data_IF_618629068621
#
_entry.id   IF_618629068621
#
_cell.length_a   1.000
_cell.length_b   1.000
_cell.length_c   1.000
_cell.angle_alpha   90.00
_cell.angle_beta   90.00
_cell.angle_gamma   90.00
#
_symmetry.space_group_name_H-M   'P 1'
#
loop_
_entity.id
_entity.type
_entity.pdbx_description
1 polymer ?
#
# COMPACT_ATOMS: atom_id res chain seq x y z
N UNK A 1 -16.27 11.65 -9.22
CA UNK A 1 -16.01 10.46 -8.32
C UNK A 1 -14.59 9.65 -8.30
N UNK A 2 -13.74 9.60 -7.66
CA UNK A 2 -12.45 9.33 -7.85
C UNK A 2 -12.70 7.56 -7.57
N UNK A 3 -12.15 6.84 -8.35
CA UNK A 3 -11.33 5.63 -8.47
C UNK A 3 -10.13 5.41 -7.42
N UNK A 4 -9.10 6.60 -7.72
CA UNK A 4 -7.62 5.85 -7.06
C UNK A 4 -6.99 7.42 -6.17
N UNK A 5 -7.88 8.31 -6.08
CA UNK A 5 -7.12 9.61 -5.56
C UNK A 5 -7.28 9.45 -4.11
N UNK A 6 -6.61 8.75 -3.02
CA UNK A 6 -6.48 8.19 -1.86
C UNK A 6 -6.35 9.60 -0.48
N UNK A 7 -5.58 11.01 -1.28
CA UNK A 7 -4.83 12.06 -0.15
C UNK A 7 -5.93 12.26 0.90
N UNK A 8 -6.08 12.11 1.59
CA UNK A 8 -6.99 13.03 3.10
C UNK A 8 -7.47 13.96 2.50
N UNK A 9 -6.54 15.26 2.16
CA UNK A 9 -6.80 16.09 1.69
C UNK A 9 -8.48 16.32 1.26
N UNK A 10 -8.18 15.65 0.49
CA UNK A 10 -9.77 15.26 -0.74
C UNK A 10 -10.99 15.06 0.15
N UNK A 11 -10.89 14.69 1.20
CA UNK A 11 -12.01 15.07 2.54
C UNK A 11 -12.86 16.24 2.88
N UNK A 12 -11.92 16.87 2.53
CA UNK A 12 -12.79 18.49 2.88
C UNK A 12 -13.67 18.54 2.23
N UNK A 13 -14.62 18.83 2.78
CA UNK A 13 -16.12 19.69 1.67
C UNK A 13 -16.18 20.91 2.05
N UNK A 14 -15.17 21.71 2.53
CA UNK A 14 -15.20 23.19 2.20
C UNK A 14 -14.43 23.34 1.39
N UNK A 15 -13.23 22.52 1.32
CA UNK A 15 -12.37 22.89 -0.24
C UNK A 15 -12.87 22.11 -1.61
N UNK A 16 -13.66 20.74 -1.47
CA UNK A 16 -14.08 19.87 -2.23
C UNK A 16 -15.17 19.76 -2.16
N UNK A 17 -16.36 20.42 -2.24
CA UNK A 17 -17.56 20.30 -1.90
C UNK A 17 -17.98 19.11 -2.69
N UNK A 18 -17.94 18.71 -4.22
CA UNK A 18 -18.50 18.00 -4.87
C UNK A 18 -17.36 17.03 -5.02
N UNK A 19 -16.87 16.52 -4.43
CA UNK A 19 -15.14 15.48 -4.51
C UNK A 19 -16.12 14.26 -3.43
N UNK A 20 -16.12 13.33 -4.42
CA UNK A 20 -16.51 11.75 -3.88
C UNK A 20 -15.38 10.44 -4.42
N UNK A 21 -15.01 9.75 -3.81
CA UNK A 21 -14.54 8.44 -3.95
C UNK A 21 -15.19 7.19 -3.88
N UNK A 22 -14.64 6.08 -4.60
CA UNK A 22 -15.05 4.65 -4.24
C UNK A 22 -13.70 3.88 -3.51
N UNK A 23 -13.00 4.51 -2.76
CA UNK A 23 -12.17 3.70 -2.39
C UNK A 23 -11.77 4.80 -0.85
N UNK A 24 -11.06 3.89 0.03
CA UNK A 24 -10.63 4.65 1.42
C UNK A 24 -9.71 5.20 1.23
N UNK A 25 -9.59 6.57 1.86
CA UNK A 25 -8.86 7.56 1.68
C UNK A 25 -7.17 6.61 3.01
N UNK A 26 -6.27 7.49 2.85
CA UNK A 26 -4.93 7.06 3.41
C UNK A 26 -4.63 6.69 4.81
N UNK A 27 -5.55 7.53 5.73
CA UNK A 27 -5.68 7.52 6.78
C UNK A 27 -5.74 6.27 7.35
N UNK A 28 -6.89 5.04 6.65
CA UNK A 28 -7.13 4.00 6.78
C UNK A 28 -6.03 3.13 6.61
N UNK A 29 -4.90 3.68 5.15
CA UNK A 29 -4.43 2.71 4.35
C UNK A 29 -2.89 2.74 6.17
N UNK A 30 -2.66 3.75 6.14
CA UNK A 30 -1.64 4.08 7.14
C UNK A 30 -1.80 3.34 8.63
N UNK A 31 -3.53 3.69 8.78
CA UNK A 31 -3.40 2.94 10.11
C UNK A 31 -3.26 0.82 10.28
N UNK A 32 -3.38 0.62 8.74
CA UNK A 32 -3.30 -0.37 8.59
C UNK A 32 -1.79 -1.31 8.55
N UNK A 33 -0.93 -0.27 7.66
CA UNK A 33 0.24 -0.32 8.05
C UNK A 33 0.67 -0.07 9.27
N UNK A 34 0.14 0.99 9.87
CA UNK A 34 1.07 0.90 11.70
C UNK A 34 0.74 -0.52 12.29
N UNK A 35 -0.56 -0.82 12.45
CA UNK A 35 -1.47 -1.97 13.14
C UNK A 35 -0.76 -2.71 13.01
N UNK A 36 -0.20 -3.21 11.77
CA UNK A 36 0.73 -4.47 11.42
C UNK A 36 1.79 -4.53 11.71
N UNK A 37 3.13 -3.13 11.79
CA UNK A 37 4.12 -3.13 12.03
C UNK A 37 4.14 -2.83 13.43
N UNK A 38 3.10 -2.61 14.57
CA UNK A 38 2.96 -3.10 15.86
C UNK A 38 2.99 -4.15 16.62
N UNK A 39 1.81 -5.34 15.41
CA UNK A 39 1.98 -6.66 15.62
C UNK A 39 2.95 -7.41 15.49
N UNK A 40 4.21 -6.69 14.83
CA UNK A 40 5.94 -7.70 14.99
C UNK A 40 6.57 -7.00 15.49
N UNK A 41 5.79 -6.02 16.61
CA UNK A 41 7.25 -5.42 17.00
C UNK A 41 8.25 -4.43 16.60
N UNK A 42 8.21 -3.98 14.78
CA UNK A 42 8.84 -3.30 14.25
C UNK A 42 8.37 -1.85 14.39
N UNK A 43 9.85 -1.37 15.31
CA UNK A 43 9.57 -0.16 16.17
C UNK A 43 10.57 1.08 15.06
N UNK A 44 11.81 0.55 14.50
CA UNK A 44 12.07 1.37 13.51
C UNK A 44 12.56 1.19 12.59
N UNK A 45 11.76 1.89 11.54
CA UNK A 45 11.44 1.91 9.98
C UNK A 45 12.14 2.92 9.40
N UNK A 46 12.19 2.83 7.73
CA UNK A 46 12.76 3.51 6.67
C UNK A 46 11.36 4.22 6.37
N UNK A 47 11.44 4.94 5.43
CA UNK A 47 10.12 5.60 4.52
C UNK A 47 10.62 5.96 3.18
N UNK A 48 10.06 5.75 1.91
CA UNK A 48 10.44 5.99 0.84
C UNK A 48 8.75 6.57 0.30
N UNK A 49 9.38 7.96 0.03
CA UNK A 49 7.87 8.22 -0.68
C UNK A 49 8.54 8.98 -2.35
N UNK A 50 7.21 9.17 -3.14
CA UNK A 50 7.71 9.61 -4.30
C UNK A 50 6.83 11.41 -3.94
N UNK A 51 7.20 12.11 -4.30
CA UNK A 51 7.23 13.71 -4.41
C UNK A 51 5.68 13.94 -5.34
N UNK A 52 5.14 14.86 -4.19
CA UNK A 52 3.88 15.38 -4.74
C UNK A 52 2.46 14.84 -3.55
N UNK A 53 1.58 15.53 -3.69
CA UNK A 53 0.40 15.18 -3.16
C UNK A 53 -0.12 14.24 -1.94
N UNK A 54 -0.04 12.95 -2.89
CA UNK A 54 -0.04 11.65 -2.10
C UNK A 54 0.85 11.32 -1.47
N UNK A 55 2.08 11.11 -1.58
CA UNK A 55 3.18 10.67 -0.89
C UNK A 55 3.26 11.34 0.19
N UNK A 56 3.53 12.80 0.03
CA UNK A 56 3.85 13.48 1.29
C UNK A 56 2.19 13.54 2.37
N UNK A 57 1.20 13.44 2.22
CA UNK A 57 -0.28 13.01 2.46
C UNK A 57 -0.08 11.90 3.22
N UNK A 58 0.42 10.88 2.77
CA UNK A 58 0.14 9.05 3.01
C UNK A 58 1.61 9.60 4.84
N UNK A 59 2.62 10.48 4.07
CA UNK A 59 3.74 9.99 4.99
C UNK A 59 3.47 10.84 6.47
N UNK A 60 2.88 12.21 6.35
CA UNK A 60 2.76 12.73 7.40
C UNK A 60 1.34 12.21 8.17
N UNK A 61 0.33 11.42 7.42
CA UNK A 61 -0.25 10.69 8.02
C UNK A 61 0.17 9.25 8.76
N UNK A 62 1.31 8.73 8.44
CA UNK A 62 2.01 7.27 8.93
C UNK A 62 2.83 8.04 10.18
N UNK A 63 3.66 8.95 9.87
CA UNK A 63 4.23 9.50 11.22
C UNK A 63 3.39 9.93 12.39
N UNK A 64 2.09 10.63 12.20
CA UNK A 64 1.50 10.67 12.84
C UNK A 64 0.90 9.51 14.11
N UNK A 65 0.42 8.61 12.96
CA UNK A 65 0.02 7.34 13.53
C UNK A 65 0.81 6.52 14.92
N UNK A 66 2.27 6.23 13.72
CA UNK A 66 2.68 5.40 14.12
C UNK A 66 4.02 6.12 15.42
N UNK A 67 4.29 7.25 15.48
CA UNK A 67 4.59 7.58 16.65
C UNK A 67 3.66 7.27 17.67
N UNK A 68 2.42 7.30 17.91
CA UNK A 68 1.40 7.06 18.73
C UNK A 68 1.53 5.51 19.11
N UNK A 69 1.96 4.67 18.40
CA UNK A 69 2.53 3.92 18.82
C UNK A 69 3.82 3.23 18.95
N UNK A 70 4.59 4.31 19.33
CA UNK A 70 6.14 4.06 19.54
C UNK A 70 7.19 3.54 18.77
N UNK A 71 6.77 3.92 17.14
CA UNK A 71 7.56 3.61 16.13
C UNK A 71 7.74 5.02 15.55
N UNK A 72 9.26 4.50 15.16
CA UNK A 72 9.93 5.54 15.02
C UNK A 72 10.70 5.69 13.40
N UNK A 73 10.57 6.70 12.69
CA UNK A 73 11.35 6.49 11.56
C UNK A 73 12.49 7.06 11.33
N UNK A 74 13.79 5.82 10.77
CA UNK A 74 15.11 5.93 10.86
C UNK A 74 15.40 7.22 9.75
N UNK A 75 14.90 7.14 8.18
CA UNK A 75 15.24 7.94 7.54
C UNK A 75 14.03 8.22 6.35
N UNK A 76 13.63 9.13 5.90
CA UNK A 76 12.54 9.84 5.05
C UNK A 76 13.40 10.01 3.75
N UNK A 77 13.31 9.09 2.91
CA UNK A 77 13.47 9.36 1.50
C UNK A 77 12.64 10.15 0.59
N UNK A 78 12.88 10.96 -0.50
CA UNK A 78 11.88 11.32 -1.41
C UNK A 78 12.22 11.29 -2.47
N UNK A 79 11.66 10.81 -3.69
CA UNK A 79 12.08 10.87 -5.01
C UNK A 79 11.01 11.72 -5.82
N UNK A 80 11.85 12.29 -6.87
CA UNK A 80 10.97 13.67 -7.78
C UNK A 80 9.84 12.06 -8.68
N UNK A 81 8.94 13.06 -8.69
CA UNK A 81 7.99 12.65 -9.63
C UNK A 81 8.70 12.28 -11.54
N UNK A 82 9.39 13.24 -11.87
CA UNK A 82 9.87 13.77 -12.95
C UNK A 82 10.70 13.06 -13.20
N UNK A 83 10.64 11.70 -13.94
CA UNK A 83 11.10 10.29 -14.63
C UNK A 83 12.21 10.75 -15.80
N UNK A 84 13.72 10.48 -15.60
CA UNK A 84 14.66 10.82 -16.36
C UNK A 84 15.33 11.81 -16.43
N UNK A 85 15.15 12.76 -15.22
CA UNK A 85 16.03 13.67 -14.91
C UNK A 85 17.27 13.53 -14.32
N UNK A 86 17.76 14.31 -13.80
CA UNK A 86 19.62 14.06 -13.24
C UNK A 86 19.15 14.15 -11.83
N UNK A 87 17.97 14.76 -11.36
CA UNK A 87 17.66 14.92 -10.47
C UNK A 87 17.00 13.73 -9.66
N UNK A 88 16.12 13.03 -10.26
CA UNK A 88 15.65 11.28 -10.05
C UNK A 88 16.42 10.70 -9.98
N UNK A 89 17.23 10.92 -11.05
CA UNK A 89 18.92 9.67 -10.62
C UNK A 89 19.63 9.69 -9.31
N UNK A 90 20.03 11.11 -9.10
CA UNK A 90 20.93 11.32 -7.64
C UNK A 90 19.96 11.02 -6.80
N UNK A 91 18.75 11.42 -6.63
CA UNK A 91 17.76 10.86 -5.87
C UNK A 91 17.46 9.44 -5.59
N UNK A 92 17.49 8.79 -6.38
CA UNK A 92 17.40 7.00 -6.53
C UNK A 92 18.67 6.41 -5.66
N UNK A 93 20.10 6.87 -6.38
CA UNK A 93 21.29 6.71 -5.79
C UNK A 93 21.18 7.40 -4.35
N UNK A 94 20.78 8.32 -3.52
CA UNK A 94 20.76 8.88 -2.95
C UNK A 94 19.95 7.84 -1.87
N UNK A 95 18.40 7.36 -2.30
CA UNK A 95 17.72 6.82 -1.90
C UNK A 95 18.55 5.32 -1.12
N UNK A 96 18.71 4.81 -2.17
CA UNK A 96 19.53 3.64 -2.48
C UNK A 96 20.68 3.49 -1.12
N UNK A 97 21.58 4.66 -0.87
CA UNK A 97 22.84 4.39 -0.04
C UNK A 97 22.08 4.87 1.26
N UNK A 98 21.11 5.49 1.02
CA UNK A 98 20.49 6.00 2.33
C UNK A 98 20.11 4.55 3.43
N UNK A 99 19.72 3.62 2.38
CA UNK A 99 18.87 2.58 2.70
C UNK A 99 20.27 0.95 3.12
N UNK A 100 21.39 1.56 2.71
CA UNK A 100 22.54 0.70 2.90
C UNK A 100 23.36 0.97 4.50
N UNK A 101 22.96 2.39 4.76
CA UNK A 101 23.96 3.38 5.43
C UNK A 101 22.87 2.98 7.52
N UNK A 102 21.43 2.31 7.03
CA UNK A 102 20.96 1.97 7.70
C UNK A 102 19.81 1.10 7.82
N UNK A 103 21.03 -0.03 8.26
CA UNK A 103 21.02 -1.21 8.23
C UNK A 103 20.19 -1.87 9.10
N UNK A 104 20.12 -0.96 10.13
CA UNK A 104 18.86 -1.54 11.54
C UNK A 104 17.44 -1.28 11.24
N UNK A 105 17.32 -0.50 10.21
CA UNK A 105 16.06 -0.55 9.85
C UNK A 105 15.83 -1.33 8.53
N UNK A 106 15.38 -2.76 8.96
CA UNK A 106 15.10 -4.07 7.98
C UNK A 106 13.14 -3.81 7.08
N UNK A 107 13.29 -2.70 7.88
CA UNK A 107 11.08 -2.47 7.42
C UNK A 107 11.31 -1.31 6.45
N UNK A 108 11.03 -1.31 5.55
CA UNK A 108 10.57 0.01 4.38
C UNK A 108 9.30 0.06 4.35
N UNK A 109 8.79 1.31 4.60
CA UNK A 109 7.45 1.79 4.34
C UNK A 109 7.38 2.23 3.12
N UNK A 110 6.67 2.18 1.82
CA UNK A 110 6.76 2.77 0.74
C UNK A 110 5.68 3.47 0.16
N UNK A 111 5.36 4.77 -0.21
CA UNK A 111 4.48 5.87 -0.54
C UNK A 111 4.91 6.36 -2.73
N UNK A 112 5.74 5.26 -2.89
CA UNK A 112 5.87 5.14 -4.28
C UNK A 112 5.95 4.98 -5.51
N UNK A 113 5.66 5.21 -6.53
CA UNK A 113 4.86 5.01 -7.55
C UNK A 113 5.69 3.93 -8.33
N UNK A 114 5.20 3.01 -8.92
CA UNK A 114 5.83 1.89 -9.77
C UNK A 114 6.99 1.68 -10.39
N UNK A 115 7.40 2.83 -11.16
CA UNK A 115 8.63 2.67 -12.28
C UNK A 115 9.26 3.26 -11.28
N UNK A 116 9.26 4.19 -10.46
CA UNK A 116 10.16 4.68 -9.22
C UNK A 116 10.83 3.65 -8.25
N UNK A 117 9.68 2.49 -7.84
CA UNK A 117 10.29 1.30 -6.99
C UNK A 117 11.10 0.73 -8.14
N UNK A 118 10.73 0.32 -9.41
CA UNK A 118 11.65 -0.34 -10.35
C UNK A 118 13.56 0.04 -10.56
N UNK A 119 13.53 1.52 -10.66
CA UNK A 119 14.36 2.30 -10.79
C UNK A 119 15.30 2.11 -9.52
N UNK A 120 14.39 2.49 -8.41
CA UNK A 120 14.84 2.07 -7.41
C UNK A 120 15.68 0.95 -6.95
N UNK A 121 15.03 -0.46 -7.05
CA UNK A 121 15.40 -1.98 -6.99
C UNK A 121 16.93 -2.05 -8.10
N UNK A 122 16.80 -1.57 -9.33
CA UNK A 122 18.00 -1.90 -9.82
C UNK A 122 19.64 -1.19 -9.46
N UNK A 123 19.51 -0.03 -8.62
CA UNK A 123 20.02 0.82 -8.42
C UNK A 123 20.59 -0.08 -7.02
N UNK A 124 19.48 -0.17 -5.92
CA UNK A 124 20.16 -0.98 -4.71
C UNK A 124 20.63 -2.32 -5.28
N UNK A 125 20.73 -2.77 -6.30
CA UNK A 125 21.36 -4.01 -7.03
C UNK A 125 22.67 -3.82 -7.45
N UNK A 126 22.64 -2.81 -8.30
CA UNK A 126 23.94 -2.26 -8.45
C UNK A 126 24.88 -1.54 -7.63
N UNK A 127 24.60 -0.91 -6.39
CA UNK A 127 25.07 -0.53 -5.67
C UNK A 127 26.04 -1.93 -4.25
N UNK A 128 25.00 -2.54 -4.43
CA UNK A 128 25.77 -4.26 -4.00
C UNK A 128 26.35 -4.65 -4.38
N UNK A 129 26.16 -4.89 -5.63
CA UNK A 129 27.13 -5.17 -7.11
C UNK A 129 28.60 -4.74 -6.82
N UNK A 130 28.41 -3.00 -6.85
CA UNK A 130 29.62 -2.73 -6.54
C UNK A 130 30.48 -2.41 -5.28
N UNK A 131 29.50 -2.56 -4.23
CA UNK A 131 30.37 -2.85 -3.02
C UNK A 131 30.45 -3.85 -2.61
N UNK A 132 30.44 -4.87 -3.35
CA UNK A 132 30.75 -6.43 -3.08
C UNK A 132 29.98 -7.23 -1.80
N UNK A 133 29.30 -6.50 -1.43
CA UNK A 133 28.09 -7.01 -0.46
C UNK A 133 27.56 -8.16 -0.82
N UNK A 134 27.49 -8.90 0.44
CA UNK A 134 26.46 -10.40 0.37
C UNK A 134 24.66 -9.57 -0.14
N UNK A 135 24.34 -10.94 -1.16
CA UNK A 135 22.98 -10.89 -1.99
C UNK A 135 22.11 -10.44 -0.47
N UNK A 136 21.68 -10.77 0.47
CA UNK A 136 21.29 -11.04 1.61
C UNK A 136 21.12 -9.33 2.17
N UNK A 137 22.54 -8.58 2.08
CA UNK A 137 22.53 -7.12 2.48
C UNK A 137 21.58 -6.05 1.77
N UNK A 138 20.48 -6.44 1.17
CA UNK A 138 19.97 -5.87 0.28
C UNK A 138 18.53 -6.43 0.63
N UNK A 139 18.07 -7.17 1.03
CA UNK A 139 16.78 -8.11 1.91
C UNK A 139 16.11 -7.48 2.89
N UNK A 140 15.00 -6.36 2.29
CA UNK A 140 14.02 -5.58 3.05
C UNK A 140 12.60 -6.76 3.39
N UNK A 141 11.75 -5.70 4.57
CA UNK A 141 10.47 -5.87 4.37
C UNK A 141 10.35 -4.81 3.96
N UNK A 142 9.48 -4.72 3.25
CA UNK A 142 8.99 -3.40 2.02
C UNK A 142 7.14 -3.51 2.42
N UNK A 143 6.91 -2.79 3.03
CA UNK A 143 5.41 -2.79 3.25
C UNK A 143 4.78 -1.30 2.40
N UNK A 144 4.20 -1.97 1.28
CA UNK A 144 3.79 -1.63 -0.16
C UNK A 144 2.44 -0.52 -0.43
N UNK A 145 2.58 0.55 -0.15
CA UNK A 145 1.03 1.05 -0.54
C UNK A 145 0.51 0.83 -1.52
N UNK A 146 -0.46 1.24 -2.19
CA UNK A 146 -1.94 0.38 -2.82
C UNK A 146 -1.18 0.99 -4.19
N UNK A 147 -0.35 1.94 -4.13
CA UNK A 147 0.18 2.45 -5.46
C UNK A 147 1.01 1.25 -6.30
N UNK A 148 1.46 0.54 -5.25
CA UNK A 148 2.38 -0.29 -6.12
C UNK A 148 2.47 -2.07 -6.22
N UNK A 149 1.87 -2.29 -4.38
CA UNK A 149 1.68 -2.96 -4.25
C UNK A 149 1.06 -4.41 -5.04
N UNK A 150 0.02 -4.47 -6.06
CA UNK A 150 -0.16 -5.23 -6.99
C UNK A 150 0.02 -4.79 -8.32
N UNK A 151 1.69 -4.15 -8.63
CA UNK A 151 1.66 -3.52 -10.02
C UNK A 151 2.93 -4.68 -10.58
N UNK A 152 2.21 -4.88 -11.82
CA UNK A 152 2.89 -5.91 -12.88
C UNK A 152 4.21 -5.96 -13.26
N UNK A 153 4.47 -3.84 -13.63
CA UNK A 153 5.51 -3.58 -13.96
C UNK A 153 6.55 -3.59 -13.35
N UNK A 154 6.51 -3.47 -11.60
CA UNK A 154 7.02 -3.91 -10.42
C UNK A 154 7.87 -5.59 -10.63
N UNK A 155 6.72 -6.41 -10.29
CA UNK A 155 6.66 -7.94 -10.51
C UNK A 155 7.68 -7.92 -11.55
N UNK A 156 7.81 -7.37 -12.59
CA UNK A 156 8.67 -8.55 -14.54
C UNK A 156 9.80 -7.80 -13.99
N UNK A 157 10.32 -6.53 -13.37
CA UNK A 157 11.00 -6.23 -12.89
C UNK A 157 12.00 -6.57 -11.65
N UNK A 158 11.73 -7.46 -10.49
CA UNK A 158 12.27 -7.37 -9.17
C UNK A 158 12.50 -8.93 -9.08
N UNK A 159 13.58 -9.28 -8.72
CA UNK A 159 13.63 -10.65 -8.05
C UNK A 159 13.33 -10.89 -6.33
N UNK A 160 12.66 -11.11 -6.30
CA UNK A 160 11.94 -10.85 -4.51
C UNK A 160 13.47 -11.60 -3.67
N UNK A 161 14.01 -12.86 -4.31
CA UNK A 161 14.68 -13.98 -3.43
C UNK A 161 16.03 -12.58 -3.61
N UNK A 162 16.77 -11.14 -3.94
CA UNK A 162 17.06 -10.23 -3.69
C UNK A 162 16.41 -9.19 -2.70
N UNK A 163 15.42 -8.73 -3.23
CA UNK A 163 14.61 -8.21 -2.46
C UNK A 163 13.68 -7.82 -1.03
N UNK A 164 13.94 -8.96 -0.91
CA UNK A 164 13.16 -9.87 0.50
C UNK A 164 11.88 -9.86 0.27
N UNK A 165 10.99 -9.65 1.63
CA UNK A 165 9.78 -9.58 1.86
C UNK A 165 9.09 -8.63 1.19
N UNK A 166 7.80 -8.88 0.59
CA UNK A 166 6.63 -7.60 0.13
C UNK A 166 5.77 -7.72 0.90
N UNK A 167 4.97 -6.82 1.36
CA UNK A 167 3.87 -6.87 2.25
C UNK A 167 2.98 -5.80 1.67
N UNK A 168 1.64 -6.07 0.66
CA UNK A 168 1.14 -5.48 -0.07
C UNK A 168 -0.34 -4.70 0.64
N UNK A 169 -0.45 -3.54 0.50
CA UNK A 169 -1.57 -2.88 0.96
C UNK A 169 -2.47 -2.51 -0.50
N UNK A 170 -4.02 -3.34 -0.92
CA UNK A 170 -4.30 -3.18 -2.00
C UNK A 170 -6.29 -3.05 -1.58
N UNK A 171 -6.80 -1.77 -2.42
CA UNK A 171 -7.92 -1.76 -2.47
C UNK A 171 -8.93 -3.51 -2.18
N UNK A 172 -9.89 -3.52 -1.59
CA UNK A 172 -10.67 -4.69 -1.96
C UNK A 172 -10.89 -5.05 -3.17
N UNK A 173 -10.73 -6.48 -3.72
CA UNK A 173 -11.52 -6.46 -5.27
C UNK A 173 -12.77 -7.11 -4.85
N UNK A 174 -13.61 -6.49 -5.51
CA UNK A 174 -15.07 -7.62 -6.04
C UNK A 174 -14.58 -8.30 -7.11
N UNK A 175 -16.16 -9.04 -7.00
CA UNK A 175 -16.03 -10.41 -8.24
C UNK A 175 -15.46 -9.62 -9.33
N UNK A 176 -14.61 -10.04 -10.06
CA UNK A 176 -14.14 -9.52 -11.75
C UNK A 176 -14.57 -10.04 -12.89
N UNK A 177 -16.07 -11.20 -12.42
CA UNK A 177 -16.48 -11.82 -13.70
C UNK A 177 -17.43 -11.37 -14.56
N UNK A 178 -18.02 -10.02 -14.59
CA UNK A 178 -18.34 -9.21 -15.18
C UNK A 178 -17.27 -8.87 -16.08
N UNK A 179 -15.90 -8.35 -15.65
CA UNK A 179 -15.10 -7.98 -16.36
C UNK A 179 -14.02 -8.59 -17.38
N UNK A 180 -13.87 -9.83 -16.86
CA UNK A 180 -13.51 -11.10 -17.36
C UNK A 180 -14.20 -11.10 -18.41
N UNK A 181 -15.62 -11.40 -18.28
CA UNK A 181 -16.56 -11.85 -19.68
C UNK A 181 -16.90 -10.69 -20.95
N UNK A 182 -16.43 -9.54 -20.28
CA UNK A 182 -15.88 -8.87 -21.09
C UNK A 182 -14.75 -8.95 -21.92
N UNK A 183 -13.82 -9.09 -21.56
CA UNK A 183 -12.34 -9.12 -22.14
C UNK A 183 -12.72 -10.57 -23.10
N UNK A 184 -13.19 -11.70 -22.48
CA UNK A 184 -13.43 -12.73 -23.39
C UNK A 184 -14.33 -12.73 -24.48
N UNK A 185 -15.82 -11.64 -24.69
CA UNK A 185 -16.35 -10.63 -25.86
C UNK A 185 -15.90 -10.49 -26.53
N UNK A 186 -14.55 -9.57 -25.90
CA UNK A 186 -13.48 -8.54 -27.00
C UNK A 186 -12.82 -9.30 -27.58
N UNK A 187 -12.06 -10.75 -26.86
CA UNK A 187 -11.22 -11.32 -27.70
C UNK A 187 -12.30 -11.95 -28.72
N UNK A 188 -13.33 -12.71 -28.85
CA UNK A 188 -14.43 -13.24 -29.34
C UNK A 188 -14.85 -12.11 -30.53
N UNK A 189 -14.83 -11.22 -30.14
CA UNK A 189 -15.00 -10.37 -31.23
C UNK A 189 -14.39 -9.84 -32.39
N UNK A 190 -12.93 -9.74 -32.13
CA UNK A 190 -11.52 -9.46 -32.78
C UNK A 190 -11.65 -8.22 -32.94
N UNK A 191 -10.53 -7.87 -34.23
CA UNK A 191 -9.59 -6.30 -34.43
C UNK A 191 -10.32 -5.37 -34.75
N UNK A 192 -11.29 -5.68 -35.56
CA UNK A 192 -12.42 -4.80 -35.84
C UNK A 192 -13.26 -4.28 -35.19
N UNK A 193 -13.61 -5.09 -34.54
CA UNK A 193 -15.27 -4.73 -33.45
C UNK A 193 -14.48 -3.87 -31.97
N UNK A 194 -13.69 -3.03 -32.65
CA UNK A 194 -13.03 -1.78 -31.53
C UNK A 194 -14.43 -0.52 -31.31
N UNK A 195 -15.08 -1.01 -31.73
CA UNK A 195 -16.47 -0.13 -31.49
C UNK A 195 -15.82 1.94 -31.91
N UNK A 196 -16.07 2.55 -31.27
CA UNK A 196 -15.54 4.11 -31.14
C UNK A 196 -14.72 4.33 -29.70
N UNK A 197 -14.16 3.14 -29.58
CA UNK A 197 -12.53 3.04 -28.52
C UNK A 197 -11.11 3.51 -29.18
N UNK A 198 -11.23 4.65 -29.50
CA UNK A 198 -9.96 5.29 -30.07
C UNK A 198 -8.56 4.58 -29.27
N UNK A 199 -8.64 4.63 -27.81
CA UNK A 199 -7.88 3.75 -26.99
C UNK A 199 -7.45 2.75 -26.89
N UNK A 200 -8.39 1.66 -27.41
CA UNK A 200 -8.45 0.44 -27.53
C UNK A 200 -7.68 0.66 -28.85
N UNK A 201 -8.38 0.96 -30.07
CA UNK A 201 -7.13 1.16 -31.29
C UNK A 201 -5.94 1.96 -31.42
N UNK A 202 -5.76 2.55 -30.45
CA UNK A 202 -3.89 3.19 -30.14
C UNK A 202 -3.56 1.71 -29.89
N UNK A 203 -3.48 1.39 -28.26
CA UNK A 203 -3.42 0.19 -27.64
C UNK A 203 -2.84 -1.17 -28.95
N UNK A 204 -4.06 -1.25 -29.58
CA UNK A 204 -3.31 -2.78 -30.53
C UNK A 204 -2.46 -2.12 -31.42
N UNK A 205 -2.41 -0.94 -31.80
CA UNK A 205 -1.63 -0.29 -32.88
C UNK A 205 -0.36 -0.51 -32.08
N UNK A 206 0.11 0.07 -30.84
CA UNK A 206 1.25 0.35 -29.94
C UNK A 206 2.11 -1.14 -30.13
N UNK A 207 0.60 -2.30 -29.22
CA UNK A 207 1.39 -3.48 -29.22
C UNK A 207 1.68 -4.26 -30.75
N UNK A 208 1.44 -4.22 -31.90
CA UNK A 208 1.49 -4.71 -32.99
C UNK A 208 3.11 -3.85 -33.47
N UNK A 209 3.33 -2.92 -33.33
CA UNK A 209 4.41 -1.80 -33.30
C UNK A 209 5.96 -3.09 -32.75
N UNK A 210 5.74 -3.51 -32.05
CA UNK A 210 6.46 -4.25 -31.56
C UNK A 210 6.69 -5.51 -31.66
N UNK A 211 5.71 -6.33 -32.21
CA UNK A 211 6.25 -7.59 -32.58
C UNK A 211 5.32 -8.03 -34.14
N UNK A 212 5.04 -7.41 -34.97
CA UNK A 212 3.78 -7.56 -36.46
C UNK A 212 3.25 -8.85 -36.32
N UNK A 213 2.48 -9.21 -34.94
CA UNK A 213 1.25 -10.13 -35.10
C UNK A 213 0.09 -9.87 -35.83
N UNK A 214 -0.85 -11.17 -36.64
CA UNK A 214 -1.83 -11.44 -37.13
C UNK A 214 -3.16 -10.63 -36.05
N UNK A 215 -3.90 -10.30 -36.71
CA UNK A 215 -5.08 -9.88 -35.92
C UNK A 215 -5.64 -10.65 -35.21
N UNK A 216 -6.06 -12.08 -34.82
CA UNK A 216 -6.46 -12.76 -34.13
C UNK A 216 -5.21 -12.68 -32.72
N UNK A 217 -4.09 -13.30 -33.22
CA UNK A 217 -3.25 -12.81 -32.08
C UNK A 217 -3.17 -11.66 -31.43
N UNK A 218 -3.13 -10.88 -31.86
CA UNK A 218 -2.80 -9.09 -31.75
C UNK A 218 -3.96 -9.16 -30.29
N UNK A 219 -4.92 -9.40 -30.80
CA UNK A 219 -6.14 -9.39 -29.77
C UNK A 219 -6.16 -10.20 -28.59
N UNK A 220 -5.84 -11.15 -28.73
CA UNK A 220 -5.55 -12.38 -28.18
C UNK A 220 -4.01 -11.63 -26.76
N UNK A 221 -3.41 -10.94 -27.49
CA UNK A 221 -2.33 -10.27 -26.48
C UNK A 221 -2.59 -9.87 -25.92
N UNK A 222 -3.56 -8.42 -26.65
CA UNK A 222 -4.11 -7.26 -25.86
C UNK A 222 -4.91 -7.82 -24.69
N UNK A 223 -5.66 -8.68 -24.70
CA UNK A 223 -6.46 -9.19 -23.58
C UNK A 223 -5.79 -9.90 -22.60
N UNK A 224 -4.76 -10.63 -22.71
CA UNK A 224 -3.89 -11.26 -21.85
C UNK A 224 -3.29 -10.06 -20.90
N UNK A 225 -2.19 -8.77 -21.81
CA UNK A 225 -1.72 -7.70 -21.66
C UNK A 225 -2.78 -7.53 -20.60
N UNK A 226 -4.13 -6.79 -21.01
CA UNK A 226 -5.35 -6.30 -19.91
C UNK A 226 -5.21 -7.04 -18.89
N UNK A 227 -5.45 -8.63 -18.84
CA UNK A 227 -5.66 -9.22 -17.35
C UNK A 227 -4.60 -8.83 -16.34
N UNK A 228 -3.58 -8.92 -17.19
CA UNK A 228 -1.85 -9.01 -16.05
C UNK A 228 -2.14 -7.62 -16.22
N UNK A 229 -1.79 -6.21 -16.44
CA UNK A 229 -1.82 -4.89 -16.49
C UNK A 229 -3.12 -4.25 -15.22
N UNK A 230 -4.25 -4.69 -15.38
CA UNK A 230 -5.20 -4.29 -14.77
C UNK A 230 -5.34 -4.71 -12.89
N UNK A 231 -5.60 -3.76 -12.47
CA UNK A 231 -5.96 -3.89 -10.65
C UNK A 231 -7.14 -4.11 -10.77
N UNK A 232 -7.54 -5.14 -9.84
CA UNK A 232 -8.93 -5.91 -9.55
C UNK A 232 -9.40 -4.68 -8.87
N UNK A 233 -8.59 -4.51 -7.52
CA UNK A 233 -9.71 -3.00 -6.76
C UNK A 233 -10.06 -1.83 -6.88
N UNK A 234 -8.97 -1.48 -8.66
CA UNK A 234 -9.41 -0.42 -9.44
C UNK A 234 -10.67 -0.51 -10.21
N UNK A 235 -10.52 -1.66 -10.87
CA UNK A 235 -12.18 -2.47 -11.61
C UNK A 235 -13.23 -2.09 -11.05
N UNK A 236 -12.98 -2.72 -9.76
CA UNK A 236 -14.23 -2.58 -8.44
C UNK A 236 -15.29 -1.34 -7.99
N UNK A 237 -13.55 -0.09 -8.21
CA UNK A 237 -13.67 0.87 -7.96
C UNK A 237 -14.35 2.02 -8.80
N UNK A 238 -14.02 1.76 -10.56
CA UNK A 238 -14.66 1.92 -11.72
C UNK A 238 -16.06 1.43 -11.38
N UNK A 239 -16.56 0.16 -11.44
CA UNK A 239 -17.97 -0.23 -11.62
C UNK A 239 -18.74 0.73 -10.65
N UNK A 240 -18.05 0.52 -9.33
CA UNK A 240 -18.72 1.67 -7.99
C UNK A 240 -19.28 2.61 -8.48
N UNK A 241 -18.15 3.29 -8.58
CA UNK A 241 -18.42 5.10 -8.90
C UNK A 241 -19.26 5.00 -10.43
N UNK A 242 -19.41 4.15 -11.56
CA UNK A 242 -20.13 4.52 -12.44
C UNK A 242 -21.68 3.63 -11.96
N UNK A 243 -21.79 3.16 -11.05
CA UNK A 243 -23.02 2.53 -10.63
C UNK A 243 -23.58 3.74 -9.24
N UNK A 244 -22.78 4.23 -9.16
CA UNK A 244 -23.14 5.24 -8.28
C UNK A 244 -24.07 6.52 -8.86
N UNK A 245 -23.22 6.79 -9.84
CA UNK A 245 -23.66 8.20 -10.79
C UNK A 245 -24.79 7.63 -11.24
N UNK A 246 -24.82 5.84 -12.50
CA UNK A 246 -26.40 5.57 -12.56
C UNK A 246 -27.26 5.70 -11.80
N UNK A 247 -27.64 5.08 -10.60
CA UNK A 247 -28.15 5.15 -9.53
C UNK A 247 -28.82 6.82 -9.59
N UNK A 248 -28.15 7.90 -9.10
CA UNK A 248 -28.48 9.08 -8.79
C UNK A 248 -29.49 9.72 -9.96
N UNK A 249 -28.77 9.42 -10.94
CA UNK A 249 -29.64 9.52 -12.06
C UNK A 249 -30.75 9.30 -12.24
N UNK A 250 -31.09 7.41 -12.20
CA UNK A 250 -32.34 7.16 -12.28
C UNK A 250 -33.42 7.80 -10.92
N UNK A 251 -32.39 8.24 -9.77
CA UNK A 251 -33.45 8.93 -8.76
C UNK A 251 -33.84 9.81 -9.30
N UNK A 252 -32.90 10.98 -9.95
CA UNK A 252 -33.33 12.18 -9.94
C UNK A 252 -34.59 12.39 -11.35
N UNK A 253 -34.46 11.11 -12.02
CA UNK A 253 -36.03 11.33 -13.17
C UNK A 253 -36.52 10.29 -12.99
N UNK A 254 -37.03 9.69 -12.25
CA UNK A 254 -37.95 8.70 -11.24
C UNK A 254 -39.47 9.58 -11.13
N UNK A 255 -39.28 11.02 -11.01
CA UNK A 255 -40.31 12.11 -10.88
C UNK A 255 -40.26 13.08 -12.14
N UNK A 256 -39.37 13.06 -13.06
CA UNK A 256 -39.57 13.35 -14.18
C UNK A 256 -38.76 13.68 -15.31
N UNK A 257 -39.38 13.57 -17.02
CA UNK A 257 -38.51 13.24 -17.92
C UNK A 257 -37.19 13.57 -17.66
N UNK A 258 -35.82 12.76 -18.16
CA UNK A 258 -34.55 13.34 -18.38
C UNK A 258 -34.19 12.80 -19.87
N UNK A 259 -34.69 12.65 -20.87
CA UNK A 259 -34.77 12.57 -22.21
C UNK A 259 -33.85 13.33 -23.16
N UNK A 260 -34.39 14.93 -22.30
CA UNK A 260 -33.40 15.62 -23.06
C UNK A 260 -32.37 16.34 -22.20
N UNK A 261 -31.34 16.39 -23.74
CA UNK A 261 -29.89 16.74 -22.65
C UNK A 261 -30.21 18.13 -22.13
N UNK A 262 -29.38 18.15 -21.23
CA UNK A 262 -29.48 19.63 -19.88
C UNK A 262 -30.26 19.25 -19.04
N UNK A 263 -31.30 18.64 -19.36
CA UNK A 263 -32.47 18.12 -18.05
C UNK A 263 -31.95 18.00 -16.73
N UNK A 264 -30.74 17.48 -16.74
CA UNK A 264 -30.34 17.21 -15.05
C UNK A 264 -29.45 17.95 -14.89
N UNK A 265 -28.94 18.68 -13.72
CA UNK A 265 -28.59 19.55 -13.19
C UNK A 265 -27.43 18.70 -12.75
N UNK A 266 -26.17 19.17 -12.38
CA UNK A 266 -24.94 18.67 -12.23
C UNK A 266 -25.07 18.46 -10.41
N UNK A 267 -25.79 19.86 -9.96
CA UNK A 267 -26.02 19.94 -8.25
C UNK A 267 -27.24 19.10 -7.90
N UNK A 268 -28.19 18.52 -8.76
CA UNK A 268 -29.24 17.47 -8.57
C UNK A 268 -28.52 16.21 -8.15
N UNK A 269 -27.79 16.22 -9.60
CA UNK A 269 -27.31 14.33 -9.23
C UNK A 269 -26.23 14.51 -8.31
N UNK A 270 -25.49 15.80 -7.64
CA UNK A 270 -24.69 16.11 -6.63
C UNK A 270 -25.11 15.58 -4.84
N UNK A 271 -26.40 16.13 -5.44
CA UNK A 271 -27.62 16.06 -4.08
C UNK A 271 -28.23 14.86 -3.84
N UNK A 272 -28.45 13.92 -5.19
CA UNK A 272 -28.86 13.10 -5.19
C UNK A 272 -27.55 12.01 -4.37
N UNK A 273 -26.26 12.05 -5.25
CA UNK A 273 -25.44 11.07 -4.71
C UNK A 273 -24.82 11.00 -3.31
N UNK A 274 -25.21 12.30 -2.44
CA UNK A 274 -24.99 12.66 -0.93
C UNK A 274 -26.47 11.73 -0.43
N UNK A 275 -27.78 11.29 -0.52
CA UNK A 275 -28.84 11.12 0.05
C UNK A 275 -29.17 9.84 0.09
N UNK A 276 -28.95 8.93 -1.28
CA UNK A 276 -29.06 7.83 -1.74
C UNK A 276 -28.16 6.85 -1.32
N UNK A 277 -28.97 5.65 -1.09
CA UNK A 277 -27.57 4.06 -1.12
C UNK A 277 -27.97 3.95 -2.93
N UNK A 278 -27.24 3.07 -3.06
CA UNK A 278 -26.75 2.43 -4.22
C UNK A 278 -26.36 1.20 -4.04
N UNK A 279 -26.87 0.68 -5.10
CA UNK A 279 -26.23 -0.94 -5.31
C UNK A 279 -25.56 -1.11 -6.32
N UNK A 280 -24.36 -2.23 -6.09
CA UNK A 280 -23.29 -3.12 -7.04
C UNK A 280 -23.72 -4.11 -6.54
N UNK A 281 -24.07 -5.20 -7.88
CA UNK A 281 -24.70 -6.66 -7.61
C UNK A 281 -25.14 -6.45 -6.11
N UNK A 282 -25.17 -7.70 -5.41
CA UNK A 282 -25.48 -7.72 -4.18
C UNK A 282 -25.51 -6.78 -2.78
N UNK A 283 -24.60 -6.01 -2.86
CA UNK A 283 -23.88 -5.26 -1.97
C UNK A 283 -24.73 -3.79 -2.06
N UNK A 284 -24.98 -2.96 -1.03
CA UNK A 284 -25.26 -1.62 -1.06
C UNK A 284 -24.43 -0.89 -0.22
N UNK A 285 -23.97 0.50 -1.12
CA UNK A 285 -23.24 1.18 -0.23
C UNK A 285 -23.86 2.60 -0.49
N UNK A 286 -22.80 3.66 0.28
CA UNK A 286 -23.25 4.89 0.45
C UNK A 286 -21.95 5.67 0.66
N UNK A 287 -21.93 6.95 0.27
CA UNK A 287 -20.81 8.06 0.66
C UNK A 287 -21.19 8.72 2.22
N UNK A 288 -20.02 8.68 2.98
CA UNK A 288 -20.17 9.13 4.05
C UNK A 288 -19.85 10.51 4.03
N UNK A 289 -20.47 11.70 5.23
CA UNK A 289 -19.97 12.94 5.57
C UNK A 289 -19.18 13.24 4.87
N UNK A 290 -17.46 12.68 4.55
CA UNK A 290 -16.91 13.07 3.79
C UNK A 290 -16.69 12.57 2.37
N UNK A 291 -17.37 12.06 1.61
CA UNK A 291 -17.77 11.78 0.37
C UNK A 291 -16.78 10.70 0.26
N UNK A 292 -16.40 9.67 1.03
CA UNK A 292 -15.55 8.81 1.04
C UNK A 292 -16.00 7.55 1.28
N UNK A 293 -15.83 6.16 0.62
CA UNK A 293 -16.75 5.06 1.27
C UNK A 293 -14.99 3.94 1.30
N UNK A 294 -15.38 3.55 2.66
CA UNK A 294 -14.14 2.82 3.45
C UNK A 294 -14.20 1.55 3.51
N UNK A 295 -13.99 0.62 2.35
CA UNK A 295 -14.45 -0.68 2.57
C UNK A 295 -13.14 -1.62 3.52
N UNK A 296 -12.00 -0.85 3.44
CA UNK A 296 -10.84 -1.07 4.28
C UNK A 296 -9.51 -1.73 3.23
N UNK A 297 -8.88 -2.78 3.32
CA UNK A 297 -7.78 -3.27 2.28
C UNK A 297 -7.32 -4.46 2.31
N UNK A 298 -7.30 -4.96 1.75
CA UNK A 298 -6.52 -6.84 1.52
C UNK A 298 -5.24 -6.29 1.52
N UNK A 299 -4.75 -6.92 2.76
CA UNK A 299 -2.97 -7.32 2.97
C UNK A 299 -2.46 -8.57 2.10
N UNK A 300 -1.55 -8.18 1.18
CA UNK A 300 -0.87 -9.13 -0.03
C UNK A 300 0.20 -9.50 0.34
N UNK A 301 0.66 -10.50 0.46
CA UNK A 301 2.25 -10.97 0.66
C UNK A 301 2.95 -11.88 -0.69
N UNK A 302 3.66 -10.82 -1.54
CA UNK A 302 4.59 -11.58 -2.52
C UNK A 302 4.86 -13.04 -2.14
N UNK A 303 4.70 -13.85 -3.53
CA UNK A 303 5.82 -14.91 -3.28
C UNK A 303 6.20 -15.46 -4.48
N UNK A 304 7.44 -16.07 -4.75
CA UNK A 304 7.83 -16.54 -5.85
C UNK A 304 7.54 -18.20 -5.68
N UNK A 305 7.31 -18.65 -6.82
CA UNK A 305 7.27 -20.31 -6.91
C UNK A 305 8.50 -20.21 -7.91
N UNK A 306 9.49 -19.39 -8.33
CA UNK A 306 11.22 -19.92 -8.63
C UNK A 306 11.03 -19.31 -10.17
N UNK A 307 9.57 -19.15 -11.04
CA UNK A 307 9.39 -18.44 -12.31
C UNK A 307 8.61 -17.61 -12.08
N UNK A 308 7.85 -17.57 -11.30
CA UNK A 308 6.87 -16.23 -10.95
C UNK A 308 6.85 -15.86 -9.99
N UNK A 309 6.88 -14.36 -9.87
CA UNK A 309 6.19 -13.66 -8.84
C UNK A 309 4.84 -13.85 -8.81
N UNK A 310 4.32 -13.96 -7.58
CA UNK A 310 2.22 -13.73 -7.44
C UNK A 310 2.35 -12.57 -6.58
N UNK A 311 1.80 -11.65 -7.12
CA UNK A 311 1.42 -10.06 -6.15
C UNK A 311 0.06 -10.32 -5.47
N UNK A 312 -0.87 -10.95 -5.63
CA UNK A 312 -2.48 -11.11 -5.59
C UNK A 312 -2.38 -12.28 -4.36
N UNK A 313 -1.68 -12.02 -3.62
CA UNK A 313 -1.71 -13.26 -2.69
C UNK A 313 -1.97 -13.14 -1.13
N UNK A 314 -3.77 -13.01 -0.95
CA UNK A 314 -4.08 -11.86 -0.07
C UNK A 314 -3.86 -12.71 1.67
N UNK A 315 -3.31 -12.63 2.30
CA UNK A 315 -2.70 -12.78 3.53
C UNK A 315 -4.20 -12.55 4.81
N UNK A 316 -4.30 -11.64 4.68
CA UNK A 316 -5.27 -10.84 5.53
C UNK A 316 -6.39 -9.77 4.85
N UNK A 317 -7.07 -9.35 5.31
CA UNK A 317 -8.46 -8.17 5.37
C UNK A 317 -8.17 -7.35 6.19
N UNK A 318 -8.10 -5.77 6.38
CA UNK A 318 -7.95 -4.81 7.30
C UNK A 318 -9.68 -4.29 7.58
N UNK A 319 -10.10 -4.36 8.22
CA UNK A 319 -11.29 -3.80 8.92
C UNK A 319 -11.09 -2.41 9.32
N UNK A 320 -11.14 -1.42 8.67
CA UNK A 320 -11.21 -0.03 9.81
C UNK A 320 -12.23 0.22 11.00
N UNK A 321 -13.04 -0.03 10.52
CA UNK A 321 -14.31 0.11 11.73
C UNK A 321 -13.61 -0.42 12.64
N UNK A 322 -13.08 -1.50 13.32
CA UNK A 322 -12.35 -1.78 14.90
C UNK A 322 -10.53 -2.16 14.59
N UNK A 323 -10.04 -1.30 13.56
CA UNK A 323 -8.72 -1.49 13.51
C UNK A 323 -8.22 -2.67 13.79
N UNK A 324 -8.78 -4.02 12.94
CA UNK A 324 -8.60 -5.29 13.06
C UNK A 324 -7.71 -6.00 11.80
N UNK A 325 -7.39 -6.88 11.92
CA UNK A 325 -6.88 -8.19 10.84
C UNK A 325 -7.76 -9.05 10.88
N UNK A 326 -8.44 -9.88 9.70
CA UNK A 326 -8.95 -11.15 9.44
C UNK A 326 -7.81 -12.08 8.75
N UNK A 327 -7.57 -13.02 9.77
CA UNK A 327 -6.59 -13.68 8.27
C UNK A 327 -6.87 -14.59 7.36
N UNK A 328 -7.26 -15.24 6.03
CA UNK A 328 -7.49 -15.33 4.92
C UNK A 328 -7.77 -17.16 5.57
N UNK A 329 -6.35 -18.18 6.21
CA UNK A 329 -6.25 -19.30 6.10
C UNK A 329 -5.00 -19.39 6.33
N UNK A 330 -5.25 -20.78 7.39
CA UNK A 330 -4.01 -21.10 8.07
C UNK A 330 -2.66 -21.16 7.54
N UNK A 331 -2.33 -21.21 6.21
CA UNK A 331 -1.26 -21.31 5.62
C UNK A 331 -0.75 -20.30 5.33
N UNK A 332 -1.36 -18.94 5.07
CA UNK A 332 -1.24 -17.81 5.02
C UNK A 332 -0.86 -17.28 6.43
N UNK A 333 -1.56 -17.53 7.47
CA UNK A 333 -1.28 -17.05 8.40
C UNK A 333 0.53 -17.51 8.78
N UNK A 334 0.67 -18.67 8.66
CA UNK A 334 2.24 -19.58 8.77
C UNK A 334 3.29 -18.90 8.03
N UNK A 335 2.72 -18.19 6.86
CA UNK A 335 3.72 -17.16 6.35
C UNK A 335 4.12 -16.04 6.63
N UNK A 336 2.62 -15.38 7.03
CA UNK A 336 3.18 -14.08 7.69
C UNK A 336 3.80 -14.38 9.31
N UNK A 337 3.50 -15.45 9.83
CA UNK A 337 4.70 -15.82 11.20
C UNK A 337 6.09 -16.33 10.38
N UNK A 338 6.18 -16.63 9.58
CA UNK A 338 7.78 -16.51 8.94
C UNK A 338 8.22 -15.01 9.28
N UNK A 339 7.57 -14.00 9.47
CA UNK A 339 8.41 -12.61 9.50
C UNK A 339 8.28 -12.17 10.87
N UNK A 340 7.89 -12.77 11.61
CA UNK A 340 8.78 -12.55 13.43
C UNK A 340 10.01 -12.81 13.94
N UNK A 341 10.61 -13.41 13.21
CA UNK A 341 12.60 -13.34 12.89
C UNK A 341 12.81 -12.10 13.13
N UNK A 342 12.37 -11.05 11.97
CA UNK A 342 12.68 -10.12 11.63
C UNK A 342 12.95 -8.96 12.78
N UNK A 343 14.07 -8.38 12.77
CA UNK A 343 14.35 -7.43 14.02
C UNK A 343 14.51 -6.21 13.46
N UNK A 344 13.30 -5.46 13.36
CA UNK A 344 13.75 -3.90 12.99
C UNK A 344 13.64 -2.74 14.14
N UNK A 345 14.66 -2.96 14.92
CA UNK A 345 14.57 -1.78 16.22
C UNK A 345 16.03 -1.14 16.32
N UNK A 346 16.04 -0.19 16.59
CA UNK A 346 16.98 1.09 16.48
C UNK A 346 18.50 0.52 17.81
N UNK A 347 17.85 0.13 18.62
CA UNK A 347 18.57 -0.54 19.80
C UNK A 347 18.34 -1.47 20.32
N UNK A 348 19.02 -2.81 20.85
CA UNK A 348 18.81 -3.88 21.04
C UNK A 348 17.83 -3.92 22.09
N UNK A 349 17.41 -4.61 22.95
CA UNK A 349 16.65 -5.49 23.91
C UNK A 349 18.01 -5.23 24.80
N UNK A 350 17.33 -4.53 25.88
CA UNK A 350 18.34 -4.65 27.35
C UNK A 350 17.96 -5.68 28.03
N UNK A 351 19.34 -6.78 28.18
CA UNK A 351 18.88 -7.97 28.89
C UNK A 351 18.75 -7.86 30.56
N UNK A 352 18.15 -8.81 30.88
CA UNK A 352 18.12 -8.90 33.11
C UNK A 352 19.75 -7.77 33.50
N UNK A 353 18.80 -7.38 34.56
CA UNK A 353 19.84 -6.77 35.14
C UNK A 353 20.99 -5.58 34.27
N UNK A 354 20.01 -5.35 32.92
CA UNK A 354 20.27 -3.95 32.53
C UNK A 354 18.99 -3.23 32.31
N UNK A 355 18.90 -1.65 32.27
CA UNK A 355 18.36 -1.27 32.09
C UNK A 355 18.04 -0.09 30.89
N UNK A 356 17.08 0.12 30.47
CA UNK A 356 16.81 1.60 29.68
C UNK A 356 17.64 3.14 29.92
N UNK A 357 18.48 3.36 28.97
CA UNK A 357 18.98 4.76 29.47
C UNK A 357 18.56 5.33 28.41
N UNK A 358 18.03 6.48 28.33
CA UNK A 358 17.17 7.15 27.53
C UNK A 358 18.27 7.79 26.72
N UNK A 359 18.85 8.09 25.50
CA UNK A 359 19.97 8.65 25.05
C UNK A 359 19.60 9.70 24.20
N UNK A 360 21.17 11.40 24.78
CA UNK A 360 20.46 12.78 24.08
C UNK A 360 20.13 13.25 22.34
N UNK A 361 19.82 11.77 22.13
CA UNK A 361 19.02 11.68 20.31
C UNK A 361 17.09 12.47 20.48
N UNK A 362 17.02 12.46 18.90
CA UNK A 362 15.93 12.68 18.88
C UNK A 362 14.74 11.80 18.77
N UNK A 363 15.22 10.39 18.50
CA UNK A 363 14.16 9.33 18.43
C UNK A 363 13.88 8.32 20.06
N UNK A 364 12.74 8.68 20.40
CA UNK A 364 12.36 7.69 21.95
C UNK A 364 12.63 6.26 21.64
N UNK A 365 12.76 5.52 20.25
CA UNK A 365 13.07 4.55 20.11
C UNK A 365 14.44 3.87 19.95
N UNK A 366 15.43 4.98 20.30
CA UNK A 366 17.01 5.13 20.68
C UNK A 366 17.33 4.88 21.74
N UNK A 367 17.86 3.75 21.97
CA UNK A 367 17.88 3.94 23.97
C UNK A 367 19.13 3.11 23.93
N UNK A 368 20.38 3.19 25.07
CA UNK A 368 21.21 2.36 25.61
C UNK A 368 20.61 1.29 26.53
N UNK A 369 21.24 0.45 26.74
CA UNK A 369 21.85 -0.59 27.74
C UNK A 369 22.48 0.04 29.00
N UNK A 370 22.10 -0.23 30.08
CA UNK A 370 23.04 0.53 31.55
C UNK A 370 22.51 -0.87 32.34
N UNK A 371 23.67 -0.98 33.23
CA UNK A 371 23.99 -1.99 34.11
C UNK A 371 22.84 -1.16 35.25
N UNK A 372 21.66 -1.86 35.78
CA UNK A 372 21.09 -1.50 37.30
C UNK A 372 22.10 -1.32 38.34
N UNK A 373 22.31 0.21 38.57
CA UNK A 373 22.64 0.31 39.58
C UNK A 373 22.62 -0.43 41.06
N UNK A 374 23.51 -0.54 42.09
CA UNK A 374 23.56 -1.05 43.62
C UNK A 374 21.58 -0.86 43.62
N UNK A 375 21.42 -2.21 44.47
CA UNK A 375 19.79 -2.04 45.21
C UNK A 375 19.04 -1.96 44.18
N UNK A 376 19.02 -1.98 42.69
CA UNK A 376 18.09 -2.15 42.19
C UNK A 376 18.28 -3.31 41.02
N UNK A 377 17.38 -3.83 40.19
CA UNK A 377 16.82 -4.73 39.34
C UNK A 377 16.33 -5.17 38.40
N UNK A 378 15.98 -5.89 36.85
CA UNK A 378 15.52 -5.75 36.15
C UNK A 378 15.11 -7.24 35.56
N UNK A 379 13.98 -7.99 35.93
CA UNK A 379 14.22 -9.16 35.56
C UNK A 379 13.40 -9.44 34.44
N UNK A 380 13.02 -8.65 33.87
CA UNK A 380 12.79 -8.89 32.29
C UNK A 380 13.48 -7.64 31.26
N UNK A 381 13.34 -8.94 29.94
CA UNK A 381 14.12 -7.76 28.95
C UNK A 381 13.00 -6.88 28.42
N UNK A 382 13.99 -5.54 28.64
CA UNK A 382 13.44 -3.79 27.90
C UNK A 382 12.94 -3.38 28.81
N UNK A 383 12.96 -3.45 30.41
CA UNK A 383 12.11 -2.42 30.95
C UNK A 383 12.86 -1.24 30.99
N UNK A 384 12.03 0.05 31.53
CA UNK A 384 12.71 1.22 30.94
C UNK A 384 13.15 1.78 32.52
N UNK A 385 12.75 1.09 33.71
CA UNK A 385 12.78 1.50 34.94
C UNK A 385 13.00 0.46 35.82
N UNK A 386 14.04 0.06 36.91
CA UNK A 386 14.81 -0.99 37.30
C UNK A 386 13.96 -0.94 38.42
N UNK A 387 13.44 -2.26 38.96
CA UNK A 387 12.58 -1.94 40.17
C UNK A 387 13.31 -1.80 41.50
N UNK A 388 12.87 -0.97 42.66
CA UNK A 388 13.84 -0.84 44.08
C UNK A 388 13.74 -2.14 44.37
N UNK A 389 14.81 -2.94 45.02
CA UNK A 389 14.79 -3.89 45.84
C UNK A 389 13.87 -4.11 47.02
N UNK A 390 12.34 -4.64 46.64
CA UNK A 390 11.72 -4.41 47.80
C UNK A 390 12.86 -6.42 49.20
N UNK A 391 13.07 -5.53 49.84
CA UNK A 391 13.58 -6.31 50.59
C UNK A 391 12.48 -7.47 51.54
N UNK A 392 12.25 -8.34 50.43
CA UNK A 392 11.49 -9.69 50.57
C UNK A 392 12.05 -10.29 51.63
N UNK A 393 12.19 -9.51 53.60
CA UNK A 393 12.79 -10.51 54.50
C UNK A 393 12.19 -12.16 54.41
N UNK A 394 13.27 -12.73 53.75
CA UNK A 394 12.73 -14.48 53.85
C UNK A 394 13.33 -14.44 55.17
N UNK A 395 12.47 -14.58 56.09
CA UNK A 395 12.48 -15.21 57.28
C UNK A 395 12.96 -17.01 57.00
N UNK A 396 13.77 -17.11 57.49
CA UNK A 396 14.55 -18.11 57.70
C UNK A 396 14.02 -19.10 58.86
N UNK A 397 12.64 -19.45 58.54
CA UNK A 397 12.75 -20.62 59.58
C UNK A 397 13.32 -21.81 59.32
#
# INVERSE_FOLDING_TARGET
ISYSSTAVTLSDKRRFPAFMRTIPNDRHQTAAMVSLLSTYGWTWVGVVITDGNYGQSAFENFVSQASKNGICVAFKSIIPQAVGSQDVRSAITQTARTIFENPEAQVIVSFAKPTLMVYLYQELKNQMLRGGQDRKSMRRVWVASDSWSSSSSVKENIHLEEMGHVLGFTFKSGDLSSFNEYLSRLEAAGHDDTGDNVFLQEFYTQLNASEGYGDTELVSKAVETLREHTHAGNIFSVEMAVSAIAHALVSVCRNRDCRTPGTVQPWELLKAMWMEEFKLRDKSFKFDSSGDINLGYDVTMWRSDGENIHVRNVVAEYHPHNNSFTHSNHSTTQQLNALKHIISKCSKSCVPGESKKTTKGPHTCCYECAICSANYYSNDTGKTFPFTLTFVYMHKE
#
